data_IF_574128455636
#
_entry.id   IF_574128455636
#
_cell.length_a   1.000
_cell.length_b   1.000
_cell.length_c   1.000
_cell.angle_alpha   90.00
_cell.angle_beta   90.00
_cell.angle_gamma   90.00
#
_symmetry.space_group_name_H-M   'P 1'
#
loop_
_entity.id
_entity.type
_entity.pdbx_description
1 polymer ?
#
# COMPACT_ATOMS: atom_id res chain seq x y z
N UNK A 1 33.29 -39.07 -15.61
CA UNK A 1 32.38 -38.07 -14.90
C UNK A 1 31.13 -37.71 -15.60
N UNK A 2 29.97 -38.75 -15.38
CA UNK A 2 28.82 -38.24 -16.65
C UNK A 2 28.07 -37.30 -15.18
N UNK A 3 28.08 -36.10 -15.90
CA UNK A 3 27.16 -35.16 -15.82
C UNK A 3 25.58 -35.48 -16.27
N UNK A 4 25.07 -36.13 -15.18
CA UNK A 4 23.43 -36.49 -15.49
C UNK A 4 22.81 -35.19 -15.77
N UNK A 5 22.37 -33.97 -16.52
CA UNK A 5 21.52 -33.39 -17.12
C UNK A 5 20.34 -33.56 -16.27
N UNK A 6 20.59 -33.10 -15.26
CA UNK A 6 19.29 -32.77 -14.75
C UNK A 6 17.88 -31.98 -15.19
N UNK A 7 17.21 -32.20 -16.00
CA UNK A 7 16.05 -31.81 -16.62
C UNK A 7 15.09 -30.71 -15.90
N UNK A 8 15.12 -29.61 -15.89
CA UNK A 8 13.88 -28.70 -14.81
C UNK A 8 12.55 -29.29 -15.00
N UNK A 9 12.18 -30.09 -15.40
CA UNK A 9 11.07 -30.89 -15.30
C UNK A 9 11.27 -31.99 -14.43
N UNK A 10 12.55 -32.43 -14.17
CA UNK A 10 12.69 -33.01 -12.80
C UNK A 10 12.99 -32.98 -11.65
N UNK A 11 13.52 -31.93 -11.76
CA UNK A 11 14.00 -30.69 -10.63
C UNK A 11 12.83 -30.50 -10.04
N UNK A 12 11.44 -30.30 -10.37
CA UNK A 12 10.39 -29.78 -9.84
C UNK A 12 9.52 -30.86 -9.59
N UNK A 13 9.44 -32.05 -9.97
CA UNK A 13 9.26 -33.33 -9.90
C UNK A 13 9.77 -33.58 -8.27
N UNK A 14 10.84 -33.77 -8.35
CA UNK A 14 11.68 -34.20 -6.94
C UNK A 14 11.63 -33.25 -5.87
N UNK A 15 11.45 -32.03 -6.32
CA UNK A 15 11.35 -31.03 -5.01
C UNK A 15 9.78 -30.65 -4.92
N UNK A 16 9.40 -31.35 -5.00
CA UNK A 16 7.42 -31.42 -4.73
C UNK A 16 7.58 -32.78 -4.38
N UNK A 17 7.94 -33.48 -4.23
CA UNK A 17 8.16 -34.70 -2.92
C UNK A 17 8.92 -34.96 -1.92
N UNK A 18 9.25 -33.69 -1.84
CA UNK A 18 10.06 -33.59 -0.60
C UNK A 18 9.74 -32.43 0.80
N UNK A 19 8.84 -31.61 -0.13
CA UNK A 19 8.29 -30.57 0.55
C UNK A 19 6.68 -31.25 1.10
N UNK A 20 6.71 -31.13 2.60
CA UNK A 20 5.44 -30.76 3.21
C UNK A 20 4.72 -29.94 2.83
N UNK A 21 3.52 -30.37 2.32
CA UNK A 21 2.46 -29.26 1.62
C UNK A 21 1.93 -28.43 2.84
N UNK A 22 2.50 -27.55 3.13
CA UNK A 22 1.96 -26.57 3.52
C UNK A 22 0.51 -25.23 2.66
N UNK A 23 -0.49 -25.85 3.48
CA UNK A 23 -1.74 -25.37 2.79
C UNK A 23 -1.65 -23.72 3.06
N UNK A 24 -1.02 -22.94 2.17
CA UNK A 24 -0.84 -21.47 2.39
C UNK A 24 -2.54 -21.49 2.23
N UNK A 25 -3.46 -20.70 3.35
CA UNK A 25 -4.74 -20.03 3.09
C UNK A 25 -4.49 -18.95 1.82
N UNK A 26 -5.59 -18.99 1.21
CA UNK A 26 -6.12 -18.21 0.37
C UNK A 26 -5.93 -17.25 -0.20
N UNK A 27 -6.45 -16.27 1.68
CA UNK A 27 -6.41 -14.90 2.14
C UNK A 27 -4.85 -14.67 2.16
N UNK A 28 -3.84 -15.14 2.41
CA UNK A 28 -2.39 -14.70 2.36
C UNK A 28 -2.09 -14.87 0.69
N UNK A 29 -2.41 -15.75 -0.02
CA UNK A 29 -1.94 -15.63 -1.42
C UNK A 29 -2.84 -14.46 -2.38
N UNK A 30 -3.65 -13.72 -1.90
CA UNK A 30 -4.35 -12.70 -2.37
C UNK A 30 -4.90 -13.11 -4.08
N UNK A 31 -5.95 -14.13 -3.04
CA UNK A 31 -7.04 -15.07 -4.06
C UNK A 31 -7.58 -13.71 -4.81
N UNK A 32 -7.10 -14.39 -6.40
CA UNK A 32 -7.95 -13.66 -7.29
C UNK A 32 -9.49 -13.79 -7.44
N UNK A 33 -10.54 -12.92 -7.37
CA UNK A 33 -11.75 -13.74 -7.12
C UNK A 33 -12.73 -12.96 -6.38
N UNK A 34 -11.90 -12.60 -4.91
CA UNK A 34 -12.90 -12.07 -3.88
C UNK A 34 -12.27 -10.88 -2.86
N UNK A 35 -12.59 -9.42 -3.80
CA UNK A 35 -11.74 -8.52 -3.53
C UNK A 35 -11.05 -8.45 -1.71
N UNK A 36 -10.16 -9.10 -1.53
CA UNK A 36 -9.21 -8.79 -0.18
C UNK A 36 -7.70 -9.79 -1.06
N UNK A 37 -6.97 -8.39 -1.15
CA UNK A 37 -5.92 -8.78 -1.51
C UNK A 37 -5.22 -9.09 -0.08
N UNK A 38 -4.30 -9.94 -0.37
CA UNK A 38 -3.02 -10.43 0.99
C UNK A 38 -2.76 -8.95 1.46
N UNK A 39 -2.24 -8.67 3.24
CA UNK A 39 -1.83 -7.68 3.69
C UNK A 39 -0.82 -7.59 3.15
N UNK A 40 0.01 -8.30 2.48
CA UNK A 40 1.51 -7.97 1.75
C UNK A 40 1.32 -7.52 0.50
N UNK A 41 0.11 -7.54 -0.22
CA UNK A 41 -0.21 -7.03 -1.29
C UNK A 41 -0.92 -5.61 -1.73
N UNK A 42 -1.20 -5.20 -0.01
CA UNK A 42 -1.71 -3.75 0.00
C UNK A 42 -0.32 -3.13 -0.25
N UNK A 43 -0.66 -1.77 -1.07
CA UNK A 43 -0.42 -0.63 -1.25
C UNK A 43 0.23 0.14 0.00
N UNK A 44 1.06 0.81 0.46
CA UNK A 44 1.63 2.11 1.55
C UNK A 44 1.32 3.55 0.50
N UNK A 45 -0.03 3.80 0.93
CA UNK A 45 -0.74 5.18 0.32
C UNK A 45 -0.21 6.19 1.52
N UNK A 46 0.51 7.32 0.50
CA UNK A 46 -0.11 8.70 1.28
C UNK A 46 -0.84 9.39 0.83
N UNK A 47 -1.50 10.23 1.49
CA UNK A 47 -2.64 11.20 1.20
C UNK A 47 -2.15 12.53 1.81
N UNK A 48 -2.63 13.36 0.77
CA UNK A 48 -2.21 14.78 1.18
C UNK A 48 -3.47 15.95 0.23
N UNK A 49 -3.72 16.14 1.42
CA UNK A 49 -5.28 17.04 1.45
C UNK A 49 -6.00 15.69 2.18
N UNK A 50 -6.77 15.48 3.04
CA UNK A 50 -7.39 14.74 3.59
C UNK A 50 -8.62 14.88 4.22
N UNK A 51 -8.68 16.71 4.36
CA UNK A 51 -10.20 17.34 4.47
C UNK A 51 -11.24 17.48 3.23
N UNK A 52 -12.03 17.89 3.86
CA UNK A 52 -13.49 17.96 3.05
C UNK A 52 -13.83 16.71 1.99
N UNK A 53 -13.38 17.01 0.60
CA UNK A 53 -13.91 15.65 -0.35
C UNK A 53 -12.38 15.26 0.03
N UNK A 54 -11.33 15.15 -0.37
CA UNK A 54 -10.05 14.39 0.26
C UNK A 54 -10.53 13.30 1.03
N UNK A 55 -11.34 13.67 2.09
CA UNK A 55 -11.54 12.40 3.17
C UNK A 55 -12.42 11.14 2.82
N UNK A 56 -13.47 11.91 1.42
CA UNK A 56 -13.42 10.49 0.43
C UNK A 56 -12.67 9.91 -0.24
N UNK A 57 -11.68 10.42 -0.92
CA UNK A 57 -10.27 10.23 -1.41
C UNK A 57 -9.61 8.69 -0.47
N UNK A 58 -9.57 9.26 0.63
CA UNK A 58 -9.39 8.67 1.29
C UNK A 58 -9.63 7.39 2.06
N UNK A 59 -10.97 6.98 1.74
CA UNK A 59 -11.80 6.94 1.98
C UNK A 59 -12.24 5.22 0.90
N UNK A 60 -12.16 5.85 0.19
CA UNK A 60 -11.92 4.85 -1.11
C UNK A 60 -11.08 4.04 -0.96
N UNK A 61 -9.74 4.77 -0.93
CA UNK A 61 -8.63 4.11 -1.20
C UNK A 61 -8.28 2.72 -0.11
N UNK A 62 -8.82 3.50 0.91
CA UNK A 62 -8.56 2.65 2.29
C UNK A 62 -9.42 1.16 2.20
N UNK A 63 -10.46 1.01 1.32
CA UNK A 63 -10.92 -0.04 0.99
C UNK A 63 -10.02 -1.23 0.32
N UNK A 64 -9.12 -0.92 -0.31
CA UNK A 64 -8.26 -1.98 -0.96
C UNK A 64 -6.83 -1.60 -0.33
N UNK A 65 -6.31 -0.40 -0.26
CA UNK A 65 -5.10 -0.28 0.05
C UNK A 65 -4.91 0.10 1.52
N UNK A 66 -3.22 0.19 2.26
CA UNK A 66 -2.81 0.99 3.22
C UNK A 66 -3.09 2.17 3.07
N UNK A 67 -3.26 3.01 4.22
CA UNK A 67 -3.30 4.04 4.48
C UNK A 67 -2.34 4.77 5.47
N UNK A 68 -1.48 4.77 5.19
CA UNK A 68 0.18 4.59 5.86
C UNK A 68 0.25 6.10 6.33
N UNK A 69 0.45 7.32 5.79
CA UNK A 69 0.11 8.79 6.29
C UNK A 69 -0.54 9.69 5.49
N UNK A 70 -1.29 10.67 6.51
CA UNK A 70 -2.43 11.22 6.08
C UNK A 70 -1.65 12.68 6.29
N UNK A 71 -1.93 13.51 5.13
CA UNK A 71 -1.06 14.83 5.35
C UNK A 71 -1.70 16.11 4.82
N UNK A 72 -2.22 17.23 5.76
CA UNK A 72 -3.15 18.14 6.06
C UNK A 72 -3.07 19.62 6.82
N UNK A 73 -2.99 20.86 6.24
CA UNK A 73 -2.83 21.91 7.15
C UNK A 73 -3.64 22.30 7.76
N UNK A 74 -4.70 21.82 7.72
CA UNK A 74 -5.49 22.03 8.59
C UNK A 74 -6.35 21.10 9.36
N UNK A 75 -5.73 20.69 10.69
CA UNK A 75 -5.94 19.70 11.69
C UNK A 75 -7.85 19.58 11.82
N UNK A 76 -8.52 20.53 12.03
CA UNK A 76 -10.03 20.61 11.73
C UNK A 76 -10.52 19.64 10.61
N UNK A 77 -10.15 19.69 9.51
CA UNK A 77 -10.73 19.14 8.42
C UNK A 77 -9.97 17.82 8.44
N UNK A 78 -8.99 18.07 8.66
CA UNK A 78 -8.48 16.54 8.45
C UNK A 78 -8.85 15.42 9.74
N UNK A 79 -9.23 15.85 10.67
CA UNK A 79 -9.87 14.88 11.65
C UNK A 79 -10.53 14.01 11.48
N UNK A 80 -11.55 14.12 10.88
CA UNK A 80 -12.08 12.90 9.66
C UNK A 80 -11.64 11.51 9.51
N UNK A 81 -10.62 12.12 8.78
CA UNK A 81 -9.69 10.67 8.05
C UNK A 81 -8.74 10.59 9.03
N UNK A 82 -8.16 11.26 9.60
CA UNK A 82 -7.82 10.36 11.13
C UNK A 82 -8.07 10.06 12.20
N UNK A 83 -10.01 10.36 12.19
CA UNK A 83 -10.83 9.46 13.30
C UNK A 83 -10.89 8.24 12.19
N UNK A 84 -11.05 8.09 10.71
CA UNK A 84 -11.19 6.64 9.87
C UNK A 84 -9.63 5.88 9.95
N UNK A 85 -8.68 6.57 10.17
CA UNK A 85 -7.78 5.55 9.73
C UNK A 85 -6.35 6.50 11.41
N UNK A 86 -6.88 5.64 12.20
CA UNK A 86 -6.14 6.10 13.76
C UNK A 86 -4.40 5.40 13.53
N UNK A 87 -4.45 4.72 12.79
CA UNK A 87 -2.53 4.19 12.58
C UNK A 87 -1.95 4.68 11.54
N UNK A 88 -2.69 5.75 11.02
CA UNK A 88 -1.75 6.54 9.92
C UNK A 88 -1.15 7.70 10.50
N UNK A 89 0.46 7.58 10.02
CA UNK A 89 1.30 8.56 10.51
C UNK A 89 0.31 10.32 9.94
N UNK A 90 0.88 10.81 11.08
CA UNK A 90 0.27 12.44 10.54
C UNK A 90 1.42 13.65 10.18
N UNK A 91 1.16 14.29 9.11
CA UNK A 91 1.98 15.40 8.93
C UNK A 91 0.99 16.36 7.98
N UNK A 92 1.73 17.97 8.55
CA UNK A 92 1.21 19.07 8.18
C UNK A 92 2.25 19.39 6.71
N UNK A 93 2.90 19.29 6.61
CA UNK A 93 3.76 19.10 5.59
C UNK A 93 4.31 18.32 4.73
N UNK A 94 3.67 17.85 3.75
CA UNK A 94 4.12 16.93 2.76
C UNK A 94 5.27 16.73 2.29
N UNK A 95 6.01 17.73 2.70
CA UNK A 95 7.75 17.45 2.17
C UNK A 95 8.06 16.36 3.25
N UNK A 96 7.76 17.42 4.64
CA UNK A 96 8.48 16.19 5.69
C UNK A 96 7.78 15.02 5.48
N UNK A 97 6.99 14.60 5.23
CA UNK A 97 6.35 13.22 5.18
C UNK A 97 7.29 12.29 3.81
N UNK A 98 7.36 12.86 3.13
CA UNK A 98 8.47 12.16 1.86
C UNK A 98 9.62 12.55 2.26
N UNK A 99 10.52 12.85 2.81
CA UNK A 99 11.65 13.28 3.32
C UNK A 99 11.90 12.20 4.33
N UNK A 100 10.76 11.81 5.16
CA UNK A 100 11.21 11.06 6.53
C UNK A 100 10.38 9.97 6.18
N UNK A 101 9.35 9.64 4.99
CA UNK A 101 8.78 8.14 5.24
C UNK A 101 8.34 7.66 3.66
N UNK A 102 9.54 8.70 2.99
CA UNK A 102 9.03 8.19 1.17
C UNK A 102 9.86 6.58 0.97
N UNK A 103 10.75 6.20 1.86
CA UNK A 103 11.01 4.66 1.46
C UNK A 103 10.26 3.85 1.87
N UNK A 104 8.64 3.98 2.37
CA UNK A 104 7.73 3.53 3.08
C UNK A 104 6.60 3.83 2.28
N UNK A 105 6.83 4.50 1.68
CA UNK A 105 5.43 4.83 0.70
C UNK A 105 5.92 4.42 -0.97
N UNK A 106 4.58 3.60 -1.28
CA UNK A 106 4.54 3.03 -2.67
C UNK A 106 3.90 4.23 -3.96
N UNK A 107 2.94 4.54 -3.10
CA UNK A 107 2.21 5.81 -3.63
C UNK A 107 1.49 6.74 -3.10
N UNK A 108 1.10 8.01 -3.65
CA UNK A 108 0.70 9.32 -2.79
C UNK A 108 -0.27 8.94 -3.81
N UNK A 109 -1.85 9.74 -3.28
CA UNK A 109 -2.68 10.63 -3.61
C UNK A 109 -2.65 11.85 -2.74
N UNK A 110 -3.18 13.30 -3.97
CA UNK A 110 -3.11 14.31 -3.64
C UNK A 110 -4.72 14.96 -4.26
N UNK A 111 -5.51 15.63 -2.95
CA UNK A 111 -6.77 15.97 -3.00
C UNK A 111 -6.66 17.02 -2.57
N UNK A 112 -5.66 18.33 -2.98
CA UNK A 112 -5.15 19.29 -2.86
C UNK A 112 -6.48 20.65 -3.50
N UNK A 113 -6.23 21.65 -3.20
CA UNK A 113 -6.69 22.69 -4.53
C UNK A 113 -5.95 22.63 -5.53
N UNK A 114 -6.36 23.29 -6.89
CA UNK A 114 -5.56 23.37 -7.56
C UNK A 114 -3.96 24.08 -7.88
N UNK A 115 -3.80 24.90 -7.18
CA UNK A 115 -2.70 25.78 -7.06
C UNK A 115 -1.89 24.96 -6.66
N UNK A 116 -1.86 23.95 -5.47
CA UNK A 116 -1.53 23.24 -4.40
C UNK A 116 -0.57 21.83 -5.18
N UNK A 117 -1.82 21.07 -5.83
CA UNK A 117 -1.78 20.18 -6.48
C UNK A 117 -0.89 20.03 -7.48
N UNK A 118 0.21 20.75 -8.30
CA UNK A 118 0.78 20.67 -8.88
C UNK A 118 2.14 20.56 -8.37
N UNK A 119 2.64 21.66 -7.30
CA UNK A 119 3.68 21.67 -6.71
C UNK A 119 4.00 20.40 -5.88
N UNK A 120 2.57 20.04 -5.45
CA UNK A 120 2.63 18.32 -4.36
C UNK A 120 2.89 17.02 -5.66
N UNK A 121 2.46 17.07 -6.47
CA UNK A 121 2.50 15.65 -7.65
C UNK A 121 3.80 16.20 -8.22
N UNK A 122 4.28 16.96 -8.02
CA UNK A 122 5.86 17.05 -8.87
C UNK A 122 7.24 16.51 -7.90
N UNK A 123 6.91 16.65 -7.09
CA UNK A 123 7.76 16.29 -5.44
C UNK A 123 8.13 14.93 -5.45
#
# INVERSE_FOLDING_TARGET
>A
MNKKDISRRRFVGDVATGLAFTIVPPHVLGARGRNRLAPSDKLNIACIGVGGMGANDVRGVGKTENIYALCDVDERQAAQSVTAFPLAKRFKDFRQMLDKEGKSIDAVTVSTPDHTHTVAGMT
#
